data_IF_795707906933
#
_entry.id   IF_795707906933
#
_cell.length_a   1.000
_cell.length_b   1.000
_cell.length_c   1.000
_cell.angle_alpha   90.00
_cell.angle_beta   90.00
_cell.angle_gamma   90.00
#
_symmetry.space_group_name_H-M   'P 1'
#
loop_
_entity.id
_entity.type
_entity.pdbx_description
1 polymer ?
#
# COMPACT_ATOMS: atom_id res chain seq x y z
N UNK A 1 11.42 16.99 -14.35
CA UNK A 1 11.35 17.10 -13.23
C UNK A 1 10.25 17.67 -12.88
N UNK A 2 9.57 17.58 -11.94
CA UNK A 2 8.88 18.11 -11.10
C UNK A 2 9.02 18.71 -10.17
N UNK A 3 8.79 19.96 -9.68
CA UNK A 3 8.87 20.81 -8.06
C UNK A 3 7.93 21.76 -7.73
N UNK A 4 7.67 21.28 -6.64
CA UNK A 4 6.87 22.05 -5.48
C UNK A 4 7.17 22.66 -4.26
N UNK A 5 7.19 23.90 -4.29
CA UNK A 5 7.47 24.42 -3.06
C UNK A 5 6.63 24.63 -2.10
N UNK A 6 6.78 24.80 -0.48
CA UNK A 6 5.65 24.48 0.34
C UNK A 6 6.20 25.98 1.22
N UNK A 7 5.35 26.53 1.27
CA UNK A 7 5.32 27.82 2.52
C UNK A 7 4.89 27.42 3.53
N UNK A 8 5.40 26.90 4.56
CA UNK A 8 4.80 26.28 6.17
C UNK A 8 4.71 27.97 7.18
N UNK A 9 3.55 28.18 7.65
CA UNK A 9 3.28 28.89 8.54
C UNK A 9 3.62 28.40 10.30
N UNK A 10 3.28 29.34 10.77
CA UNK A 10 3.45 28.58 12.19
C UNK A 10 2.56 27.69 12.81
N UNK A 11 1.41 27.27 12.26
CA UNK A 11 0.49 26.27 12.92
C UNK A 11 0.80 25.05 13.11
N UNK A 12 2.00 24.60 12.71
CA UNK A 12 2.82 22.95 13.28
C UNK A 12 3.83 23.64 14.21
N UNK A 13 3.99 24.65 14.75
CA UNK A 13 5.46 24.98 16.17
C UNK A 13 6.03 25.90 15.06
N UNK A 14 6.51 26.97 15.47
CA UNK A 14 7.80 28.14 14.94
C UNK A 14 9.11 27.39 14.42
N UNK A 15 9.23 26.38 14.81
CA UNK A 15 10.62 26.13 14.25
C UNK A 15 10.31 24.79 13.14
N UNK A 16 9.09 24.57 12.89
CA UNK A 16 8.50 23.97 11.32
C UNK A 16 8.52 25.22 10.24
N UNK A 17 7.98 25.83 10.58
CA UNK A 17 8.27 27.46 9.58
C UNK A 17 9.10 27.69 9.01
N UNK A 18 8.64 28.01 7.01
CA UNK A 18 9.56 28.13 6.45
C UNK A 18 9.55 27.47 4.92
N UNK A 19 10.50 27.55 4.18
CA UNK A 19 10.26 27.02 2.70
C UNK A 19 10.67 25.01 3.16
N UNK A 20 10.26 24.56 1.69
CA UNK A 20 10.29 23.71 2.02
C UNK A 20 10.40 23.39 0.28
N UNK A 21 11.26 22.87 -0.36
CA UNK A 21 11.25 22.43 -1.42
C UNK A 21 11.45 20.64 -2.35
N UNK A 22 10.16 20.15 -2.45
CA UNK A 22 10.06 18.87 -3.26
C UNK A 22 10.76 19.05 -4.32
N UNK A 23 11.30 17.90 -4.97
CA UNK A 23 10.87 17.48 -6.36
C UNK A 23 11.03 16.00 -6.45
N UNK A 24 10.84 15.83 -7.76
CA UNK A 24 10.68 14.88 -8.28
C UNK A 24 11.62 13.52 -8.11
N UNK A 25 11.50 12.37 -7.58
CA UNK A 25 12.27 11.68 -7.63
C UNK A 25 12.39 10.65 -8.97
N UNK A 26 13.23 10.05 -9.34
CA UNK A 26 13.21 9.17 -10.25
C UNK A 26 12.36 7.97 -10.12
N UNK A 27 11.88 7.13 -11.35
CA UNK A 27 11.15 6.22 -10.87
C UNK A 27 12.26 4.72 -10.01
N UNK A 28 13.47 4.90 -10.60
CA UNK A 28 14.41 3.78 -10.23
C UNK A 28 14.70 4.36 -9.20
N UNK A 29 14.58 5.82 -8.14
CA UNK A 29 14.55 5.92 -6.88
C UNK A 29 14.16 5.24 -6.04
N UNK A 30 12.51 5.90 -6.25
CA UNK A 30 11.65 5.08 -5.73
C UNK A 30 11.20 3.60 -6.07
N UNK A 31 11.39 2.66 -6.73
CA UNK A 31 11.59 1.43 -7.02
C UNK A 31 12.03 0.38 -5.72
N UNK A 32 13.74 1.47 -5.74
CA UNK A 32 14.36 0.71 -4.70
C UNK A 32 14.03 1.41 -3.48
N UNK A 33 12.80 2.58 -3.30
CA UNK A 33 12.69 2.83 -1.52
C UNK A 33 11.40 1.30 -1.30
N UNK A 34 10.86 1.42 -2.12
CA UNK A 34 9.93 0.38 -1.95
C UNK A 34 10.54 -1.03 -1.98
N UNK A 35 10.91 -1.17 -2.49
CA UNK A 35 12.04 -2.81 -2.63
C UNK A 35 12.69 -2.62 -1.28
N UNK A 36 12.92 -1.69 -0.75
CA UNK A 36 13.75 -1.53 0.94
C UNK A 36 13.12 -2.29 1.97
N UNK A 37 12.24 -1.83 1.93
CA UNK A 37 10.71 -2.03 3.08
C UNK A 37 9.64 -2.90 2.36
N UNK A 38 9.82 -3.60 1.43
CA UNK A 38 8.77 -4.52 1.00
C UNK A 38 9.76 -5.88 1.07
N UNK A 39 9.07 -6.85 2.17
CA UNK A 39 9.52 -8.37 2.05
C UNK A 39 8.45 -8.88 0.56
N UNK A 40 9.35 -9.19 0.26
CA UNK A 40 9.10 -10.39 -1.42
C UNK A 40 8.58 -12.21 -1.10
N UNK A 41 7.98 -12.82 -1.31
CA UNK A 41 8.49 -14.12 -1.53
C UNK A 41 9.54 -14.33 -2.70
N UNK A 42 10.87 -15.24 -2.66
CA UNK A 42 11.31 -15.51 -3.40
C UNK A 42 11.18 -15.94 -4.54
N UNK A 43 10.01 -16.90 -4.36
CA UNK A 43 9.57 -18.28 -5.34
C UNK A 43 8.69 -17.75 -6.47
N UNK A 44 7.82 -17.21 -5.39
CA UNK A 44 6.46 -16.18 -6.31
C UNK A 44 6.32 -14.99 -6.30
N UNK A 45 7.58 -14.61 -6.25
CA UNK A 45 7.22 -12.69 -6.41
C UNK A 45 6.36 -12.44 -5.51
N UNK A 46 5.31 -12.97 -4.69
CA UNK A 46 4.35 -12.11 -3.91
C UNK A 46 4.79 -11.04 -2.83
N UNK A 47 4.18 -10.06 -2.41
CA UNK A 47 4.33 -9.27 -1.52
C UNK A 47 4.08 -10.34 -0.20
N UNK A 48 5.05 -10.36 0.83
CA UNK A 48 4.53 -10.89 2.20
C UNK A 48 4.73 -9.55 3.49
N UNK A 49 4.84 -8.69 3.09
CA UNK A 49 4.88 -7.56 4.27
C UNK A 49 5.56 -6.29 3.30
N UNK A 50 5.06 -5.24 3.77
CA UNK A 50 5.21 -3.87 3.43
C UNK A 50 5.45 -3.07 4.73
N UNK A 51 5.99 -1.85 4.71
CA UNK A 51 6.15 -1.05 5.47
C UNK A 51 5.92 0.30 5.07
N UNK A 52 4.72 0.47 5.06
CA UNK A 52 4.03 1.55 4.17
C UNK A 52 4.52 2.94 4.82
N UNK A 53 4.79 3.08 6.09
CA UNK A 53 5.46 4.33 7.18
C UNK A 53 6.27 3.97 6.46
N UNK A 54 7.48 3.62 6.48
CA UNK A 54 8.78 3.55 6.02
C UNK A 54 9.19 3.84 4.78
N UNK A 55 7.97 3.35 3.48
CA UNK A 55 8.08 3.51 2.27
C UNK A 55 8.01 5.65 2.53
N UNK A 56 6.89 5.61 2.81
CA UNK A 56 6.35 7.48 2.83
C UNK A 56 7.54 8.24 3.30
N UNK A 57 8.25 7.73 4.24
CA UNK A 57 9.17 8.76 5.31
C UNK A 57 10.06 8.99 4.20
N UNK A 58 10.93 7.95 3.42
CA UNK A 58 12.05 7.48 3.10
C UNK A 58 11.47 8.66 1.57
N UNK A 59 10.23 8.51 1.04
CA UNK A 59 9.83 9.06 -0.19
C UNK A 59 9.73 10.72 0.25
N UNK A 60 9.36 10.90 1.33
CA UNK A 60 9.45 12.39 1.52
C UNK A 60 11.00 12.60 1.53
N UNK A 61 11.48 12.16 2.64
CA UNK A 61 13.26 12.49 2.78
C UNK A 61 13.79 12.48 1.18
N UNK A 62 13.52 11.55 0.39
CA UNK A 62 13.83 11.34 -0.89
C UNK A 62 13.48 12.70 -2.09
N UNK A 63 12.51 13.24 -1.77
CA UNK A 63 12.18 14.23 -2.42
C UNK A 63 11.92 15.23 -1.83
N UNK A 64 12.16 15.62 -0.86
CA UNK A 64 12.74 16.90 -0.16
C UNK A 64 13.97 17.30 -0.21
N UNK A 65 14.39 18.37 -1.19
CA UNK A 65 15.51 18.88 -1.64
C UNK A 65 16.34 20.24 -0.83
N UNK A 66 14.98 20.82 -0.06
CA UNK A 66 15.23 22.33 0.27
C UNK A 66 14.51 22.20 1.49
N UNK A 67 14.83 22.38 2.60
CA UNK A 67 13.98 23.06 3.66
C UNK A 67 14.88 23.82 4.78
N UNK A 68 14.10 24.69 6.19
CA UNK A 68 15.21 25.82 6.93
C UNK A 68 16.15 25.00 7.53
N UNK A 69 17.11 25.72 7.82
CA UNK A 69 18.50 24.51 8.32
C UNK A 69 18.62 24.97 9.81
N UNK A 70 17.60 25.77 10.53
CA UNK A 70 17.64 25.85 12.29
C UNK A 70 16.80 24.46 12.75
N UNK A 71 15.79 23.86 11.93
CA UNK A 71 15.54 22.53 12.20
C UNK A 71 14.99 21.80 11.37
N UNK A 72 15.53 21.13 10.79
CA UNK A 72 15.42 20.14 9.36
C UNK A 72 14.70 19.10 9.96
N UNK A 73 13.43 18.52 8.80
CA UNK A 73 12.81 17.40 9.28
C UNK A 73 14.07 16.31 9.03
N UNK A 74 13.89 15.50 9.96
CA UNK A 74 14.88 14.04 9.42
C UNK A 74 13.97 12.95 9.30
N UNK A 75 14.96 12.07 8.40
CA UNK A 75 13.69 10.75 8.73
C UNK A 75 13.78 10.02 10.22
N UNK A 76 14.53 10.04 10.86
CA UNK A 76 13.91 9.38 12.08
C UNK A 76 12.81 10.62 13.03
N UNK A 77 12.68 11.79 12.47
CA UNK A 77 11.13 12.63 13.20
C UNK A 77 10.32 12.26 12.16
N UNK A 78 10.18 11.55 10.93
CA UNK A 78 8.83 11.01 10.14
C UNK A 78 8.46 9.98 10.84
N UNK A 79 9.29 9.28 11.31
CA UNK A 79 9.27 7.60 11.88
C UNK A 79 8.71 7.40 13.50
N UNK A 80 9.08 8.46 13.86
CA UNK A 80 8.84 8.41 15.14
C UNK A 80 7.31 9.09 15.69
N UNK A 81 6.96 7.42 16.63
CA UNK A 81 5.30 7.25 16.95
C UNK A 81 5.49 8.37 18.45
N UNK A 82 6.13 8.89 18.72
CA UNK A 82 6.35 9.88 19.91
C UNK A 82 6.15 11.47 19.29
N UNK A 83 5.11 12.00 19.91
CA UNK A 83 4.19 13.46 19.88
C UNK A 83 5.56 14.65 20.58
N UNK A 84 6.03 13.95 21.07
CA UNK A 84 7.04 14.69 21.47
C UNK A 84 8.90 15.23 20.59
N UNK A 85 8.89 13.95 20.14
CA UNK A 85 10.09 13.83 19.03
C UNK A 85 10.18 13.73 17.82
N UNK A 86 8.97 13.20 17.51
CA UNK A 86 8.52 13.34 16.45
C UNK A 86 7.73 14.49 15.50
N UNK A 87 7.21 14.62 14.50
CA UNK A 87 6.38 15.57 13.73
C UNK A 87 5.04 15.73 14.40
N UNK A 88 4.04 16.36 14.08
CA UNK A 88 2.81 16.55 14.13
C UNK A 88 1.72 16.02 13.23
N UNK A 89 1.04 15.00 13.15
CA UNK A 89 0.41 13.88 12.31
C UNK A 89 0.05 14.85 10.96
N UNK A 90 -0.45 15.99 11.14
CA UNK A 90 -1.57 16.70 9.71
C UNK A 90 -0.05 17.60 9.37
N UNK A 91 1.30 17.67 9.78
CA UNK A 91 2.29 18.07 9.34
C UNK A 91 3.05 16.90 8.49
N UNK A 92 2.74 15.74 9.26
CA UNK A 92 3.16 14.60 8.15
C UNK A 92 2.43 14.30 7.00
N UNK A 93 1.32 14.25 7.00
CA UNK A 93 0.26 14.52 5.73
C UNK A 93 -0.01 15.11 4.83
N UNK A 94 0.43 16.49 5.72
CA UNK A 94 0.71 17.74 4.43
C UNK A 94 2.01 17.34 3.77
N UNK A 95 2.90 17.10 4.23
CA UNK A 95 4.37 16.92 3.34
C UNK A 95 4.18 15.83 2.81
N UNK A 96 3.82 14.40 2.94
CA UNK A 96 2.80 13.19 2.10
C UNK A 96 2.42 13.96 0.68
N UNK A 97 1.48 14.59 0.79
CA UNK A 97 0.68 15.18 0.08
C UNK A 97 1.30 15.55 -1.01
N UNK A 98 2.21 16.64 -0.90
CA UNK A 98 3.12 17.75 -1.66
C UNK A 98 3.87 16.34 -2.42
N UNK A 99 4.67 15.83 -1.63
CA UNK A 99 5.77 14.61 -2.30
C UNK A 99 5.03 13.85 -3.23
N UNK A 100 3.71 13.38 -2.84
CA UNK A 100 2.93 12.45 -3.70
C UNK A 100 2.61 13.30 -4.91
N UNK A 101 2.05 14.28 -4.99
CA UNK A 101 1.90 15.33 -5.84
C UNK A 101 3.11 15.37 -7.23
N UNK A 102 4.08 15.43 -6.23
CA UNK A 102 5.68 15.90 -7.20
C UNK A 102 5.69 14.62 -7.85
N UNK A 103 5.63 13.51 -6.97
CA UNK A 103 6.21 12.06 -7.17
C UNK A 103 5.05 11.08 -8.51
N UNK A 104 4.04 11.75 -8.61
CA UNK A 104 3.13 11.54 -9.11
C UNK A 104 2.44 9.99 -9.05
N UNK A 105 2.06 10.23 -7.67
CA UNK A 105 1.44 8.98 -7.12
C UNK A 105 0.07 8.25 -7.42
N UNK A 106 -0.08 7.27 -7.80
CA UNK A 106 -1.50 7.28 -7.81
C UNK A 106 -2.23 6.92 -6.97
N UNK A 107 -3.79 6.89 -6.27
CA UNK A 107 -4.69 6.15 -5.63
C UNK A 107 -4.50 4.74 -5.69
N UNK A 108 -3.87 3.93 -6.58
CA UNK A 108 -4.25 2.81 -7.08
C UNK A 108 -2.49 2.33 -6.45
N UNK A 109 -1.86 3.04 -6.55
CA UNK A 109 -0.03 2.78 -6.13
C UNK A 109 0.08 2.93 -4.33
N UNK A 110 -0.68 3.95 -4.32
CA UNK A 110 -0.97 4.60 -2.77
C UNK A 110 -1.77 3.07 -2.00
N UNK A 111 -3.25 2.57 -2.39
CA UNK A 111 -3.73 1.69 -1.99
C UNK A 111 -3.03 0.17 -1.74
N UNK A 112 -2.34 0.16 -3.06
CA UNK A 112 -1.46 -1.38 -3.46
C UNK A 112 -0.48 -1.13 -2.12
N UNK A 113 -0.05 0.09 -1.65
CA UNK A 113 1.31 -0.11 -1.03
C UNK A 113 0.55 -0.26 0.63
N UNK A 114 -0.09 0.33 1.05
CA UNK A 114 -0.88 0.64 1.79
C UNK A 114 -1.87 -0.69 2.29
N UNK A 115 -2.38 -1.36 1.59
CA UNK A 115 -3.01 -2.69 1.59
C UNK A 115 -2.03 -3.79 2.09
N UNK A 116 -0.85 -4.01 1.36
CA UNK A 116 0.39 -4.81 1.75
C UNK A 116 0.97 -4.54 3.34
N UNK A 117 0.65 -3.68 4.06
CA UNK A 117 1.24 -3.01 4.95
C UNK A 117 0.04 -3.40 6.31
N UNK A 118 -1.15 -3.45 5.73
CA UNK A 118 -2.03 -3.80 6.65
C UNK A 118 -2.30 -5.33 6.37
N UNK A 119 -1.01 -6.39 7.04
CA UNK A 119 -0.92 -7.22 7.87
C UNK A 119 -1.96 -8.23 8.52
N UNK A 120 -3.76 -7.96 7.51
CA UNK A 120 -4.74 -9.33 7.81
C UNK A 120 -4.08 -10.57 7.32
N UNK A 121 -3.80 -11.30 8.29
CA UNK A 121 -3.83 -13.00 7.72
C UNK A 121 -5.36 -12.95 7.61
N UNK A 122 -5.69 -13.14 6.26
CA UNK A 122 -6.70 -14.32 5.96
C UNK A 122 -6.32 -15.91 6.73
N UNK A 123 -6.52 -15.68 7.41
CA UNK A 123 -6.63 -17.02 8.64
C UNK A 123 -8.46 -17.08 8.71
N UNK A 124 -9.14 -17.58 7.73
CA UNK A 124 -10.40 -18.43 8.07
C UNK A 124 -9.89 -19.51 8.58
N UNK A 125 -10.27 -19.52 9.88
CA UNK A 125 -10.62 -20.57 10.90
C UNK A 125 -11.48 -21.44 9.86
N UNK A 126 -11.06 -22.62 9.76
CA UNK A 126 -11.15 -23.86 9.59
C UNK A 126 -12.95 -23.93 10.39
N UNK A 127 -13.89 -24.31 9.98
CA UNK A 127 -14.73 -24.79 10.53
C UNK A 127 -14.80 -26.78 10.40
N UNK A 128 -14.27 -26.99 11.37
CA UNK A 128 -14.33 -28.19 11.35
C UNK A 128 -15.94 -28.55 11.56
N UNK A 129 -17.05 -28.74 11.21
CA UNK A 129 -17.93 -29.23 11.43
C UNK A 129 -18.04 -30.74 10.41
N UNK A 130 -17.90 -31.63 10.97
CA UNK A 130 -19.48 -32.60 11.88
C UNK A 130 -20.20 -33.48 10.85
N UNK A 131 -19.81 -34.86 10.75
CA UNK A 131 -20.63 -35.90 9.92
C UNK A 131 -21.87 -35.68 10.35
N UNK A 132 -22.45 -35.55 9.32
CA UNK A 132 -23.86 -36.38 9.52
C UNK A 132 -24.16 -36.94 8.26
N UNK A 133 -25.11 -38.09 8.59
CA UNK A 133 -25.53 -39.08 7.18
C UNK A 133 -26.63 -39.21 7.09
N UNK A 134 -27.23 -38.85 5.80
CA UNK A 134 -28.82 -39.24 5.28
C UNK A 134 -28.33 -39.51 3.62
N UNK A 135 -28.12 -40.40 3.38
CA UNK A 135 -29.07 -41.69 2.93
C UNK A 135 -30.33 -41.13 2.11
N UNK A 136 -30.80 -42.02 0.69
CA UNK A 136 -31.43 -41.81 -0.15
C UNK A 136 -31.38 -41.23 -1.17
N UNK A 137 -31.05 -42.22 -2.13
CA UNK A 137 -31.29 -42.26 -3.34
C UNK A 137 -31.81 -41.79 -4.77
N UNK A 138 -31.15 -42.15 -5.79
CA UNK A 138 -31.64 -41.52 -6.83
C UNK A 138 -33.21 -42.18 -7.54
N UNK A 139 -33.42 -41.12 -8.20
CA UNK A 139 -34.83 -41.22 -9.23
C UNK A 139 -34.39 -42.15 -10.00
N UNK A 140 -35.19 -43.43 -9.98
CA UNK A 140 -35.91 -44.33 -11.13
C UNK A 140 -36.76 -43.91 -11.88
N UNK A 141 -36.24 -43.51 -13.16
CA UNK A 141 -37.35 -43.40 -14.59
C UNK A 141 -36.74 -43.76 -15.45
N UNK A 142 -37.69 -45.02 -15.86
CA UNK A 142 -37.31 -45.80 -16.80
C UNK A 142 -39.36 -46.08 -17.26
N UNK A 143 -40.10 -46.23 -18.46
CA UNK A 143 -39.07 -47.09 -19.78
C UNK A 143 -39.68 -46.29 -20.35
N UNK A 144 -39.47 -47.14 -21.72
CA UNK A 144 -39.07 -47.34 -23.21
C UNK A 144 -40.04 -46.23 -23.99
N UNK A 145 -39.02 -46.11 -25.09
CA UNK A 145 -39.64 -46.35 -26.87
C UNK A 145 -38.18 -45.37 -27.30
N UNK A 146 -37.73 -46.33 -28.68
CA UNK A 146 -36.96 -45.61 -29.63
C UNK A 146 -37.88 -44.83 -30.79
N UNK A 147 -37.13 -43.84 -31.47
CA UNK A 147 -37.04 -43.92 -32.85
C UNK A 147 -36.01 -44.04 -33.74
N UNK A 148 -35.79 -44.74 -34.62
CA UNK A 148 -34.91 -44.85 -35.80
C UNK A 148 -34.20 -43.71 -36.70
N UNK A 149 -33.19 -44.69 -36.85
CA UNK A 149 -31.60 -43.95 -37.85
C UNK A 149 -32.08 -43.40 -38.73
N UNK A 150 -31.35 -42.34 -39.42
CA UNK A 150 -31.54 -41.79 -40.57
C UNK A 150 -30.12 -41.98 -41.04
N UNK A 151 -30.31 -42.68 -42.11
CA UNK A 151 -29.29 -43.00 -43.34
C UNK A 151 -29.50 -41.86 -44.09
N UNK A 152 -28.13 -41.43 -44.44
CA UNK A 152 -27.72 -40.69 -46.09
C UNK A 152 -27.77 -41.53 -46.99
N UNK A 153 -28.28 -41.11 -48.29
CA UNK A 153 -27.98 -41.64 -49.52
C UNK A 153 -27.99 -42.77 -49.96
#
# INVERSE_FOLDING_TARGET
>A
MKSETLSLDNRFGEEFAGKYVFKEITWAKRSRIIQKYTKYNNVTGDVLSSDYVSIQAETIMASLHGQPEKHPITLERLLSEDSEKGLPYDLVDLLAQVAGRVCSLTMEETAFLSNASDGKNPTPSSPTLGSAKNSVGPPQNLPSSPPEPFINT
#
